data_IF_088918692292
#
_entry.id   IF_088918692292
#
_cell.length_a   1.000
_cell.length_b   1.000
_cell.length_c   1.000
_cell.angle_alpha   90.00
_cell.angle_beta   90.00
_cell.angle_gamma   90.00
#
_symmetry.space_group_name_H-M   'P 1'
#
loop_
_entity.id
_entity.type
_entity.pdbx_description
1 polymer ?
#
# COMPACT_ATOMS: atom_id res chain seq x y z
N UNK A 1 16.53 -8.84 6.06
CA UNK A 1 17.24 -8.52 5.58
C UNK A 1 18.66 -9.13 5.24
N UNK A 2 19.54 -10.06 6.10
CA UNK A 2 20.45 -10.46 6.05
C UNK A 2 20.58 -12.00 5.43
N UNK A 3 19.54 -12.21 5.10
CA UNK A 3 19.38 -13.45 4.53
C UNK A 3 18.04 -13.61 2.65
N UNK A 4 17.81 -12.04 2.39
CA UNK A 4 17.47 -11.89 1.13
C UNK A 4 18.30 -12.64 0.35
N UNK A 5 18.22 -13.28 -0.89
CA UNK A 5 19.21 -13.27 -2.36
C UNK A 5 19.33 -12.09 -2.98
N UNK A 6 20.43 -12.05 -3.51
CA UNK A 6 20.48 -10.96 -4.57
C UNK A 6 19.40 -10.70 -5.10
N UNK A 7 18.45 -12.13 -6.10
CA UNK A 7 17.67 -11.51 -6.75
C UNK A 7 16.40 -11.15 -6.05
N UNK A 8 15.91 -11.43 -5.07
CA UNK A 8 15.05 -10.74 -3.95
C UNK A 8 15.86 -9.07 -4.01
N UNK A 9 16.59 -9.28 -3.64
CA UNK A 9 17.35 -7.63 -3.43
C UNK A 9 17.50 -6.30 -4.88
N UNK A 10 17.30 -7.59 -5.79
CA UNK A 10 17.26 -6.23 -7.20
C UNK A 10 15.43 -6.55 -7.05
N UNK A 11 14.72 -7.10 -6.83
CA UNK A 11 13.21 -6.73 -6.96
C UNK A 11 12.64 -5.78 -6.19
N UNK A 12 13.13 -5.67 -5.14
CA UNK A 12 12.79 -4.46 -3.64
C UNK A 12 13.51 -3.63 -4.48
N UNK A 13 14.66 -3.34 -5.14
CA UNK A 13 15.57 -2.06 -5.71
C UNK A 13 14.34 -1.63 -6.86
N UNK A 14 14.18 -2.89 -7.66
CA UNK A 14 13.09 -2.01 -8.88
C UNK A 14 12.08 -2.14 -8.25
N UNK A 15 11.03 -2.48 -7.42
CA UNK A 15 10.22 -2.03 -6.89
C UNK A 15 10.02 -0.64 -6.36
N UNK A 16 10.87 0.09 -5.21
CA UNK A 16 11.01 0.94 -4.84
C UNK A 16 11.46 1.90 -5.25
N UNK A 17 12.29 1.91 -6.98
CA UNK A 17 12.41 3.17 -7.77
C UNK A 17 11.32 2.86 -8.55
N UNK A 18 10.94 2.01 -9.45
CA UNK A 18 9.44 1.79 -10.61
C UNK A 18 8.47 0.87 -10.30
N UNK A 19 7.50 0.91 -9.27
CA UNK A 19 6.45 -0.25 -8.67
C UNK A 19 5.53 -0.28 -9.85
N UNK A 20 5.52 0.77 -10.72
CA UNK A 20 4.58 0.07 -12.18
C UNK A 20 5.79 -1.00 -12.54
N UNK A 21 6.88 -0.89 -12.87
CA UNK A 21 7.39 -2.09 -13.66
C UNK A 21 7.72 -3.26 -13.14
N UNK A 22 7.61 -3.53 -12.09
CA UNK A 22 7.26 -4.75 -11.07
C UNK A 22 6.90 -5.16 -11.34
N UNK A 23 7.22 -7.17 -11.60
CA UNK A 23 5.97 -8.05 -12.47
C UNK A 23 4.67 -8.08 -10.70
N UNK A 24 3.65 -8.31 -11.38
CA UNK A 24 2.64 -8.38 -10.45
C UNK A 24 2.53 -9.81 -9.92
N UNK A 25 2.52 -9.09 -8.11
CA UNK A 25 3.00 -10.45 -7.15
C UNK A 25 1.83 -11.41 -7.62
N UNK A 26 2.20 -12.79 -7.69
CA UNK A 26 1.67 -14.08 -7.66
C UNK A 26 0.40 -13.78 -6.87
N UNK A 27 -0.94 -14.03 -7.06
CA UNK A 27 -2.35 -14.27 -6.90
C UNK A 27 -2.26 -15.55 -6.27
N UNK A 28 -1.94 -16.31 -5.60
CA UNK A 28 -1.94 -17.38 -4.57
C UNK A 28 -3.36 -17.26 -4.03
N UNK A 29 -4.13 -17.53 -3.67
CA UNK A 29 -5.72 -17.38 -3.01
C UNK A 29 -4.63 -18.45 -1.60
N UNK A 30 -4.86 -17.23 -0.65
CA UNK A 30 -4.14 -17.80 0.32
C UNK A 30 -5.18 -18.85 1.31
N UNK A 31 -4.97 -19.64 1.74
CA UNK A 31 -5.61 -20.52 2.26
C UNK A 31 -6.28 -19.87 3.38
N UNK A 32 -7.83 -19.97 3.15
CA UNK A 32 -8.31 -19.24 4.40
C UNK A 32 -8.16 -19.69 5.61
N UNK A 33 -8.13 -19.19 7.25
CA UNK A 33 -7.31 -19.52 8.51
C UNK A 33 -8.13 -20.93 8.80
N UNK A 34 -9.60 -21.51 8.30
CA UNK A 34 -9.88 -22.38 8.55
C UNK A 34 -9.75 -23.45 7.37
N UNK A 35 -8.43 -23.48 6.59
CA UNK A 35 -8.42 -24.49 5.60
C UNK A 35 -7.61 -25.45 6.61
N UNK A 36 -8.39 -26.28 6.13
CA UNK A 36 -7.43 -27.68 6.86
C UNK A 36 -7.01 -28.61 5.37
N UNK A 37 -5.95 -29.12 5.22
CA UNK A 37 -5.41 -29.91 4.10
C UNK A 37 -5.62 -31.29 4.30
N UNK A 38 -6.25 -31.68 2.70
CA UNK A 38 -6.15 -33.00 2.86
C UNK A 38 -5.36 -34.14 3.34
N UNK A 39 -4.98 -35.56 3.99
CA UNK A 39 -4.06 -35.83 4.22
C UNK A 39 -3.21 -36.60 2.99
N UNK A 40 -2.04 -36.64 3.40
CA UNK A 40 -1.10 -37.05 2.07
C UNK A 40 -1.33 -38.27 1.50
N UNK A 41 -2.21 -38.94 2.40
CA UNK A 41 -2.81 -40.76 1.45
C UNK A 41 -3.30 -40.10 0.50
N UNK A 42 -4.31 -39.27 0.07
CA UNK A 42 -5.47 -39.16 -0.81
C UNK A 42 -4.94 -39.04 -1.98
N UNK A 43 -5.56 -40.27 -2.58
CA UNK A 43 -5.23 -40.31 -3.97
C UNK A 43 -5.39 -39.03 -4.80
N UNK A 44 -4.72 -38.36 -5.99
CA UNK A 44 -4.61 -37.44 -6.65
C UNK A 44 -5.74 -36.94 -7.53
N UNK A 45 -6.33 -38.17 -7.88
CA UNK A 45 -7.83 -38.02 -8.53
C UNK A 45 -9.09 -37.75 -7.80
N UNK A 46 -8.87 -38.48 -6.42
CA UNK A 46 -9.98 -37.58 -5.57
C UNK A 46 -10.13 -36.32 -5.26
N UNK A 47 -9.36 -35.73 -5.07
CA UNK A 47 -8.49 -34.17 -5.29
C UNK A 47 -8.87 -33.58 -5.91
N UNK A 48 -8.59 -34.38 -7.40
CA UNK A 48 -9.44 -33.72 -8.71
C UNK A 48 -10.66 -33.05 -8.86
N UNK A 49 -11.30 -34.70 -8.42
CA UNK A 49 -12.51 -34.82 -8.38
C UNK A 49 -13.17 -33.54 -7.52
N UNK A 50 -13.11 -33.83 -5.97
CA UNK A 50 -13.37 -32.80 -5.27
C UNK A 50 -13.52 -31.74 -5.63
N UNK A 51 -12.02 -30.88 -6.14
CA UNK A 51 -12.11 -29.59 -7.02
C UNK A 51 -12.70 -29.18 -7.63
N UNK A 52 -13.81 -30.61 -8.89
CA UNK A 52 -14.12 -30.18 -10.02
C UNK A 52 -15.21 -29.87 -9.66
N UNK A 53 -15.96 -31.13 -9.12
CA UNK A 53 -17.01 -31.13 -8.00
C UNK A 53 -17.92 -29.29 -7.13
N UNK A 54 -16.18 -29.04 -6.50
CA UNK A 54 -16.77 -27.70 -5.62
C UNK A 54 -16.57 -26.88 -6.55
N UNK A 55 -15.96 -26.57 -7.69
CA UNK A 55 -16.15 -25.81 -9.03
C UNK A 55 -17.23 -25.62 -9.12
N UNK A 56 -17.84 -26.79 -9.87
CA UNK A 56 -19.17 -26.87 -10.23
C UNK A 56 -20.00 -26.43 -9.71
N UNK A 57 -20.12 -27.17 -8.43
CA UNK A 57 -21.52 -26.20 -7.07
C UNK A 57 -20.93 -24.55 -7.11
N UNK A 58 -19.72 -24.35 -7.34
CA UNK A 58 -19.71 -22.94 -6.89
C UNK A 58 -20.22 -22.05 -8.37
N UNK A 59 -19.81 -22.53 -9.45
CA UNK A 59 -20.67 -21.85 -10.72
C UNK A 59 -21.96 -21.94 -10.68
N UNK A 60 -22.69 -23.42 -9.84
CA UNK A 60 -24.22 -23.35 -10.35
C UNK A 60 -24.76 -22.72 -9.27
N UNK A 61 -24.20 -22.11 -7.96
CA UNK A 61 -24.51 -21.20 -7.16
C UNK A 61 -24.40 -19.47 -7.64
N UNK A 62 -23.13 -19.53 -8.50
CA UNK A 62 -23.13 -18.16 -9.47
C UNK A 62 -24.07 -18.10 -10.19
N UNK A 63 -24.78 -18.82 -10.84
CA UNK A 63 -25.77 -19.03 -12.32
C UNK A 63 -27.18 -18.66 -11.52
N UNK A 64 -27.35 -19.28 -9.76
CA UNK A 64 -28.78 -18.98 -9.66
C UNK A 64 -28.84 -18.09 -8.63
N UNK A 65 -27.73 -17.48 -7.92
CA UNK A 65 -27.75 -16.04 -7.78
C UNK A 65 -28.48 -14.92 -8.14
N UNK A 66 -30.11 -14.44 -7.49
CA UNK A 66 -30.48 -13.73 -7.98
C UNK A 66 -30.25 -12.11 -8.21
N UNK A 67 -29.34 -12.10 -7.26
CA UNK A 67 -28.60 -10.61 -7.10
C UNK A 67 -27.37 -10.27 -8.51
N UNK A 68 -27.46 -9.13 -9.05
CA UNK A 68 -26.21 -8.76 -10.00
C UNK A 68 -25.11 -8.87 -9.38
N UNK A 69 -24.15 -9.26 -10.04
CA UNK A 69 -22.39 -9.22 -9.13
C UNK A 69 -22.77 -7.85 -8.52
N UNK A 70 -22.57 -7.57 -7.33
CA UNK A 70 -22.46 -6.09 -7.07
C UNK A 70 -21.06 -5.09 -7.75
N UNK A 71 -21.41 -3.76 -8.16
CA UNK A 71 -20.37 -3.56 -9.40
C UNK A 71 -19.31 -3.06 -8.27
N UNK A 72 -19.65 -2.73 -6.97
CA UNK A 72 -18.98 -1.93 -6.39
C UNK A 72 -17.92 -2.87 -5.31
N UNK A 73 -17.71 -4.07 -5.82
CA UNK A 73 -16.16 -4.77 -5.90
C UNK A 73 -15.18 -4.24 -6.43
N UNK A 74 -14.42 -3.35 -5.90
CA UNK A 74 -13.82 -2.88 -6.59
C UNK A 74 -12.56 -3.62 -6.73
N UNK A 75 -11.50 -3.86 -8.10
CA UNK A 75 -11.07 -4.45 -8.07
C UNK A 75 -10.12 -4.47 -7.09
N UNK A 76 -9.26 -5.77 -6.46
CA UNK A 76 -8.29 -5.68 -5.46
C UNK A 76 -7.13 -5.02 -6.49
N UNK A 77 -7.08 -3.65 -6.17
CA UNK A 77 -5.56 -3.13 -6.13
C UNK A 77 -4.59 -3.31 -5.62
N UNK A 78 -3.18 -3.46 -5.74
CA UNK A 78 -2.45 -3.75 -4.86
C UNK A 78 -1.93 -2.39 -4.12
N UNK A 79 -2.47 -2.50 -2.67
CA UNK A 79 -2.36 -0.94 -2.09
C UNK A 79 -0.68 -0.60 -2.56
N UNK A 80 0.49 -1.05 -2.70
CA UNK A 80 1.79 -0.48 -2.69
C UNK A 80 2.10 0.18 -3.71
N UNK A 81 0.92 0.05 -5.31
CA UNK A 81 1.21 0.51 -6.33
C UNK A 81 0.53 1.97 -6.50
N UNK A 82 0.25 2.68 -5.81
CA UNK A 82 -0.10 4.11 -5.61
C UNK A 82 1.17 4.94 -4.37
N UNK A 83 1.54 4.09 -3.64
CA UNK A 83 2.57 4.39 -2.34
C UNK A 83 4.00 5.22 -3.25
N UNK A 84 3.82 6.74 -2.46
CA UNK A 84 4.69 7.88 -3.10
C UNK A 84 6.37 7.06 -2.17
N UNK A 85 7.08 6.75 -2.40
CA UNK A 85 8.51 6.22 -1.57
C UNK A 85 8.96 7.80 -1.67
N UNK A 86 10.10 7.96 -0.79
CA UNK A 86 10.82 8.97 -0.20
C UNK A 86 11.08 9.39 -0.74
N UNK A 87 11.84 9.47 -1.79
CA UNK A 87 12.11 11.22 -2.98
C UNK A 87 11.19 11.75 -3.45
N UNK A 88 10.43 11.15 -4.25
CA UNK A 88 9.05 11.28 -4.58
C UNK A 88 7.91 12.04 -3.80
N UNK A 89 7.95 11.45 -2.93
CA UNK A 89 7.21 11.56 -1.37
C UNK A 89 7.65 13.05 -0.98
N UNK A 90 9.53 13.01 -0.51
CA UNK A 90 9.80 14.30 0.22
C UNK A 90 9.40 15.33 -1.12
N UNK A 91 10.19 15.58 -2.78
CA UNK A 91 9.25 16.43 -3.81
C UNK A 91 8.28 17.03 -3.40
N UNK A 92 6.61 16.24 -3.34
CA UNK A 92 5.35 16.52 -3.16
C UNK A 92 5.47 16.90 -1.89
N UNK A 93 5.83 16.71 -0.61
CA UNK A 93 5.69 17.20 0.50
C UNK A 93 6.35 19.46 0.03
N UNK A 94 7.50 19.18 -0.21
CA UNK A 94 7.98 20.60 -0.61
C UNK A 94 7.39 21.19 -1.21
N UNK A 95 6.96 20.57 -2.49
CA UNK A 95 5.59 21.29 -3.41
C UNK A 95 4.73 21.88 -2.66
N UNK A 96 4.35 21.21 -1.42
CA UNK A 96 2.74 21.55 -0.83
C UNK A 96 3.04 22.40 -0.12
N UNK A 97 4.14 22.62 0.67
CA UNK A 97 4.58 24.14 1.29
C UNK A 97 4.90 24.80 0.59
N UNK A 98 6.01 25.19 -0.09
CA UNK A 98 6.12 25.82 -1.70
C UNK A 98 4.75 27.02 -1.97
N UNK A 99 4.13 25.75 -2.31
CA UNK A 99 2.35 26.29 -2.64
C UNK A 99 1.58 26.84 -1.86
N UNK A 100 1.58 26.68 0.02
CA UNK A 100 0.98 27.01 0.83
C UNK A 100 1.46 28.14 1.27
N UNK A 101 3.14 28.43 1.10
CA UNK A 101 3.68 29.92 1.31
C UNK A 101 3.69 30.90 0.16
N UNK A 102 3.08 30.46 -1.07
CA UNK A 102 2.84 31.13 -2.22
C UNK A 102 1.65 31.93 -1.99
N UNK A 103 0.20 31.13 -1.94
CA UNK A 103 -1.02 31.33 -1.48
C UNK A 103 -0.96 32.68 -0.34
N UNK A 104 -0.19 32.11 0.46
CA UNK A 104 0.08 32.86 1.88
C UNK A 104 -1.10 32.49 2.90
N UNK A 105 -1.76 31.28 2.78
CA UNK A 105 -2.30 30.71 4.32
C UNK A 105 -1.80 30.88 5.45
N UNK A 106 -2.31 30.47 6.31
CA UNK A 106 -1.96 30.94 7.78
C UNK A 106 -0.52 29.69 8.18
N UNK A 107 -0.93 28.45 7.00
CA UNK A 107 -0.28 27.64 7.18
C UNK A 107 1.54 27.73 6.88
N UNK A 108 1.35 28.16 5.33
CA UNK A 108 2.03 28.83 4.57
C UNK A 108 2.87 30.15 6.15
N UNK A 109 2.09 30.96 6.54
CA UNK A 109 3.33 31.98 7.15
C UNK A 109 3.96 31.33 8.07
N UNK A 110 3.37 29.95 8.97
CA UNK A 110 3.65 29.21 10.02
C UNK A 110 5.24 28.72 9.92
N UNK A 111 4.68 27.60 8.34
CA UNK A 111 6.30 27.33 7.91
C UNK A 111 7.57 27.93 7.69
N UNK A 112 7.06 29.40 6.95
CA UNK A 112 8.02 30.13 6.30
C UNK A 112 8.53 31.03 7.92
N UNK A 113 8.12 30.96 8.94
CA UNK A 113 8.47 31.19 10.36
C UNK A 113 9.25 29.88 11.13
N UNK A 114 9.10 28.89 10.28
CA UNK A 114 10.07 27.30 11.39
C UNK A 114 8.73 27.51 12.56
N UNK A 115 7.65 27.61 12.60
CA UNK A 115 6.96 27.56 13.51
C UNK A 115 6.11 26.13 13.74
N UNK A 116 5.49 25.68 14.52
CA UNK A 116 4.96 24.16 14.12
C UNK A 116 3.18 24.72 14.03
N UNK A 117 2.75 24.03 13.61
CA UNK A 117 1.13 24.45 12.67
C UNK A 117 -0.05 24.11 13.10
N UNK A 118 0.12 23.26 13.86
CA UNK A 118 -1.43 22.56 14.25
C UNK A 118 -1.63 23.16 15.59
N UNK A 119 -1.76 24.66 15.70
CA UNK A 119 -2.17 25.69 17.14
C UNK A 119 -1.06 25.41 18.49
N UNK A 120 -0.30 24.98 18.48
CA UNK A 120 0.70 24.31 19.25
C UNK A 120 1.39 25.94 19.90
N UNK A 121 1.14 26.27 21.25
CA UNK A 121 1.94 26.81 21.72
C UNK A 121 3.35 27.20 21.68
N UNK A 122 3.66 28.49 20.72
CA UNK A 122 4.89 28.81 20.41
C UNK A 122 5.64 30.12 21.54
N UNK A 123 5.13 30.49 22.96
CA UNK A 123 5.92 31.72 23.11
C UNK A 123 7.05 30.51 24.37
N UNK A 124 6.63 29.64 25.16
CA UNK A 124 7.69 29.28 24.94
C UNK A 124 9.00 27.85 24.87
N UNK A 125 8.19 26.73 23.66
CA UNK A 125 8.20 25.46 23.46
C UNK A 125 8.80 25.80 21.62
N UNK A 126 9.16 26.96 21.32
CA UNK A 126 9.15 26.52 19.36
C UNK A 126 10.88 26.43 19.45
N UNK A 127 11.67 26.24 20.52
CA UNK A 127 12.68 26.49 19.67
C UNK A 127 13.67 25.87 19.19
N UNK A 128 13.35 23.92 19.15
CA UNK A 128 13.56 23.13 19.01
C UNK A 128 13.15 23.09 17.54
N UNK A 129 11.81 23.20 17.17
CA UNK A 129 10.66 23.88 15.99
C UNK A 129 11.48 24.36 15.05
N UNK A 130 12.10 25.64 15.45
CA UNK A 130 12.84 26.73 14.77
C UNK A 130 13.72 26.48 13.93
N UNK A 131 14.61 25.76 14.53
CA UNK A 131 15.74 24.68 14.48
C UNK A 131 15.76 24.04 12.96
N UNK A 132 14.51 22.67 13.39
CA UNK A 132 14.43 21.36 12.91
C UNK A 132 13.48 21.21 11.73
N UNK A 133 12.43 22.80 11.74
CA UNK A 133 11.57 22.87 10.69
C UNK A 133 12.02 23.43 9.48
N UNK A 134 13.28 22.95 8.71
CA UNK A 134 13.98 23.83 7.67
C UNK A 134 13.15 22.82 6.54
N UNK A 135 13.09 23.08 5.79
CA UNK A 135 12.90 23.11 4.17
C UNK A 135 13.79 21.92 3.57
N UNK A 136 14.66 22.81 3.48
CA UNK A 136 15.78 21.90 3.10
C UNK A 136 16.92 20.80 3.90
N UNK A 137 16.59 20.51 5.35
CA UNK A 137 16.65 19.64 6.06
C UNK A 137 17.06 17.84 5.43
N UNK A 138 16.63 17.35 4.41
CA UNK A 138 16.44 16.19 3.79
C UNK A 138 16.89 16.34 2.64
#
# INVERSE_FOLDING_TARGET
MRDLTPLQITALASFLSSPATAPPLPKYPLARPDYVPPPPSTPMQELQAKFNARWEAMEKQRKESPLPRNPQKKPFVDPLKGLKVESELRREIRENIAHQRMIGSYVGKRHAMHLPVRGQNTQSNAKTARKLNQLDRY
#
